data_IF_041769472372
#
_entry.id   IF_041769472372
#
_cell.length_a   1.000
_cell.length_b   1.000
_cell.length_c   1.000
_cell.angle_alpha   90.00
_cell.angle_beta   90.00
_cell.angle_gamma   90.00
#
_symmetry.space_group_name_H-M   'P 1'
#
loop_
_entity.id
_entity.type
_entity.pdbx_description
1 polymer ?
#
# COMPACT_ATOMS: atom_id res chain seq x y z
N UNK A 1 -9.12 -8.39 10.43
CA UNK A 1 -8.51 -7.64 10.90
C UNK A 1 -7.60 -6.59 10.00
N UNK A 2 -7.89 -5.46 9.74
CA UNK A 2 -6.79 -4.62 9.00
C UNK A 2 -4.94 -4.59 9.28
N UNK A 3 -4.33 -4.73 8.60
CA UNK A 3 -2.88 -4.85 9.43
C UNK A 3 -2.88 -3.02 9.13
N UNK A 4 -1.88 -3.29 10.31
CA UNK A 4 -1.42 -1.84 10.18
C UNK A 4 0.21 -1.88 10.30
N UNK A 5 0.71 -0.83 9.82
CA UNK A 5 2.22 -0.76 9.83
C UNK A 5 3.05 0.15 10.78
N UNK A 6 3.82 -0.22 11.36
CA UNK A 6 4.36 0.88 12.66
C UNK A 6 5.22 2.21 11.66
N UNK A 7 5.90 1.41 10.34
CA UNK A 7 6.63 2.68 9.25
C UNK A 7 5.65 3.37 8.72
N UNK A 8 4.52 3.56 8.97
CA UNK A 8 3.48 4.24 7.52
C UNK A 8 3.12 5.49 9.40
N UNK A 9 3.32 4.75 10.65
CA UNK A 9 3.51 6.45 11.23
C UNK A 9 1.99 6.76 11.75
N UNK A 10 1.71 7.67 11.77
CA UNK A 10 0.47 8.27 12.19
C UNK A 10 -0.86 8.23 10.94
N UNK A 11 -0.62 7.61 9.74
CA UNK A 11 -1.30 7.55 9.09
C UNK A 11 -2.45 6.53 9.48
N UNK A 12 -2.38 5.78 10.18
CA UNK A 12 -3.48 4.92 10.77
C UNK A 12 -4.60 5.71 11.66
N UNK A 13 -4.10 6.84 12.17
CA UNK A 13 -5.09 7.35 13.31
C UNK A 13 -5.70 8.51 12.31
N UNK A 14 -5.21 8.94 11.45
CA UNK A 14 -5.47 10.64 10.54
C UNK A 14 -6.23 10.07 9.62
N UNK A 15 -5.86 8.94 8.66
CA UNK A 15 -6.23 8.78 7.70
C UNK A 15 -6.28 9.54 6.61
N UNK A 16 -5.34 10.33 6.49
CA UNK A 16 -5.04 11.25 5.59
C UNK A 16 -4.77 11.45 4.66
N UNK A 17 -3.71 10.02 4.59
CA UNK A 17 -3.14 9.38 3.42
C UNK A 17 -3.70 8.00 3.36
N UNK A 18 -3.48 7.71 2.05
CA UNK A 18 -4.29 6.12 1.87
C UNK A 18 -3.23 5.37 2.64
N UNK A 19 -3.82 4.39 3.49
CA UNK A 19 -2.71 3.56 3.90
C UNK A 19 -2.47 2.53 2.80
N UNK A 20 -0.87 1.48 2.96
CA UNK A 20 -0.57 0.40 1.93
C UNK A 20 -1.77 -0.39 1.82
N UNK A 21 -2.04 -1.07 3.39
CA UNK A 21 -3.33 -2.03 2.91
C UNK A 21 -4.90 -1.60 2.04
N UNK A 22 -5.18 -0.54 2.28
CA UNK A 22 -5.76 -0.16 1.28
C UNK A 22 -5.55 0.25 0.02
N UNK A 23 -4.06 0.58 -0.32
CA UNK A 23 -3.76 0.62 -1.54
C UNK A 23 -3.95 -0.86 -2.01
N UNK A 24 -3.36 -1.58 -1.40
CA UNK A 24 -3.43 -2.98 -1.78
C UNK A 24 -4.91 -3.53 -2.18
N UNK A 25 -5.95 -3.01 -1.72
CA UNK A 25 -7.47 -3.54 -1.56
C UNK A 25 -7.79 -2.99 -3.19
N UNK A 26 -7.51 -1.37 -3.23
CA UNK A 26 -7.42 -0.61 -4.43
C UNK A 26 -7.23 -1.06 -6.01
N UNK A 27 -5.75 -2.00 -5.48
CA UNK A 27 -5.30 -2.49 -6.60
C UNK A 27 -5.82 -3.77 -6.87
N UNK A 28 -6.17 -4.60 -6.40
CA UNK A 28 -7.22 -5.47 -6.07
C UNK A 28 -8.60 -5.46 -6.77
N UNK A 29 -8.64 -4.33 -6.65
CA UNK A 29 -10.24 -3.72 -7.41
C UNK A 29 -9.83 -3.16 -8.06
N UNK A 30 -9.03 -2.80 -8.90
CA UNK A 30 -8.69 -2.39 -10.42
C UNK A 30 -9.17 -0.57 -10.65
N UNK A 31 -9.18 -0.07 -9.25
CA UNK A 31 -9.32 1.44 -9.38
C UNK A 31 -8.46 2.56 -8.18
N UNK A 32 -8.21 3.46 -9.12
CA UNK A 32 -7.87 4.29 -8.12
C UNK A 32 -8.82 5.67 -7.67
N UNK A 33 -7.97 6.13 -6.53
CA UNK A 33 -8.86 7.42 -6.01
C UNK A 33 -7.07 7.93 -5.64
N UNK A 34 -7.32 9.25 -6.14
CA UNK A 34 -6.83 10.48 -5.60
C UNK A 34 -6.77 10.99 -4.37
N UNK A 35 -5.89 11.58 -3.90
CA UNK A 35 -5.35 12.02 -2.96
C UNK A 35 -6.34 12.77 -2.33
N UNK A 36 -6.63 13.58 -3.02
CA UNK A 36 -7.90 14.81 -3.13
C UNK A 36 -9.27 13.87 -2.68
N UNK A 37 -9.57 12.65 -3.89
CA UNK A 37 -10.95 11.90 -3.74
C UNK A 37 -10.74 11.39 -1.96
N UNK A 38 -9.65 10.50 -1.67
CA UNK A 38 -9.59 10.23 -0.76
C UNK A 38 -9.89 10.96 0.92
N UNK A 39 -9.10 12.18 0.80
CA UNK A 39 -9.78 13.03 1.72
C UNK A 39 -11.04 13.72 1.87
N UNK A 40 -11.70 13.70 0.03
CA UNK A 40 -13.33 14.26 0.58
C UNK A 40 -14.11 13.38 1.01
N UNK A 41 -13.70 11.54 1.08
CA UNK A 41 -14.71 10.69 2.17
C UNK A 41 -14.45 11.21 3.79
N UNK A 42 -15.64 11.26 3.87
CA UNK A 42 -15.85 10.96 5.43
C UNK A 42 -14.28 10.27 6.56
N UNK A 43 -14.46 10.44 7.61
CA UNK A 43 -13.67 9.60 8.22
C UNK A 43 -14.00 8.55 8.58
N UNK A 44 -15.28 8.19 8.91
CA UNK A 44 -16.24 6.78 8.70
C UNK A 44 -15.98 6.10 7.63
N UNK A 45 -16.05 6.60 6.49
CA UNK A 45 -15.86 5.54 5.49
C UNK A 45 -14.55 5.25 4.98
N UNK A 46 -13.48 6.15 5.27
CA UNK A 46 -12.42 5.74 5.24
C UNK A 46 -12.08 4.48 6.47
N UNK A 47 -12.13 4.94 7.63
CA UNK A 47 -12.60 3.32 8.46
C UNK A 47 -12.76 2.33 8.14
N UNK A 48 -14.13 2.41 6.74
CA UNK A 48 -14.50 1.25 6.54
C UNK A 48 -14.37 0.43 5.74
N UNK A 49 -13.40 1.27 4.39
CA UNK A 49 -12.76 1.12 3.73
C UNK A 49 -11.38 0.35 3.95
N UNK A 50 -10.79 0.33 5.47
CA UNK A 50 -9.83 0.00 5.87
C UNK A 50 -9.77 -1.69 6.47
N UNK A 51 -11.32 -1.31 6.81
CA UNK A 51 -11.73 -3.02 7.56
C UNK A 51 -12.61 -4.11 6.68
N UNK A 52 -12.96 -3.11 4.97
CA UNK A 52 -13.49 -4.37 4.61
C UNK A 52 -12.95 -5.43 4.27
N UNK A 53 -13.32 -6.54 4.18
CA UNK A 53 -12.23 -7.89 3.51
C UNK A 53 -12.06 -7.80 1.79
N UNK A 54 -11.64 -7.95 1.42
CA UNK A 54 -11.56 -8.46 -0.11
C UNK A 54 -10.54 -9.88 -0.35
N UNK A 55 -10.88 -10.55 0.37
CA UNK A 55 -10.17 -12.24 0.64
C UNK A 55 -10.94 -13.23 -0.75
N UNK A 56 -12.77 -13.17 -1.21
CA UNK A 56 -13.28 -13.39 -2.25
C UNK A 56 -13.72 -12.60 -2.85
N UNK A 57 -14.19 -13.31 -3.77
CA UNK A 57 -14.47 -12.78 -5.26
C UNK A 57 -15.78 -11.80 -5.05
N UNK A 58 -16.45 -12.08 -3.70
CA UNK A 58 -17.86 -11.47 -3.59
C UNK A 58 -17.11 -10.54 -2.64
N UNK A 59 -16.33 -10.51 -1.60
CA UNK A 59 -15.96 -9.54 -0.73
C UNK A 59 -15.21 -8.16 -1.76
N UNK A 60 -14.15 -8.46 -2.70
CA UNK A 60 -14.29 -7.93 -3.61
C UNK A 60 -14.81 -6.89 -4.39
N UNK A 61 -15.93 -7.59 -4.84
CA UNK A 61 -17.53 -6.68 -5.12
C UNK A 61 -18.32 -6.15 -4.19
N UNK A 62 -18.08 -6.78 -3.66
CA UNK A 62 -18.90 -5.64 -2.28
C UNK A 62 -17.81 -4.78 -1.76
N UNK A 63 -16.61 -4.57 -1.79
CA UNK A 63 -15.50 -3.62 -1.50
C UNK A 63 -15.47 -2.28 -2.91
N UNK A 64 -15.86 -2.89 -4.39
CA UNK A 64 -16.02 -2.10 -4.97
C UNK A 64 -17.21 -1.21 -4.71
N UNK A 65 -18.41 -1.98 -5.04
CA UNK A 65 -19.46 -0.79 -4.70
C UNK A 65 -19.78 0.02 -3.63
N UNK A 66 -19.08 -0.61 -2.35
CA UNK A 66 -19.01 0.10 -1.08
C UNK A 66 -18.29 1.86 -1.59
N UNK A 67 -17.01 1.17 -2.19
CA UNK A 67 -16.41 2.45 -2.72
C UNK A 67 -17.07 3.52 -3.51
N UNK A 68 -17.81 2.49 -4.79
CA UNK A 68 -18.42 3.72 -5.54
C UNK A 68 -19.72 4.57 -5.07
N UNK A 69 -20.26 3.79 -4.10
CA UNK A 69 -21.21 4.56 -3.03
C UNK A 69 -21.18 5.65 -2.33
N UNK A 70 -19.47 5.75 -1.92
CA UNK A 70 -18.51 6.74 -1.23
C UNK A 70 -18.46 7.72 -2.24
N UNK A 71 -17.57 7.10 -2.94
CA UNK A 71 -17.52 8.13 -4.04
C UNK A 71 -18.43 8.81 -4.68
N UNK A 72 -19.33 8.43 -4.88
CA UNK A 72 -20.67 9.44 -5.60
C UNK A 72 -21.19 10.08 -4.94
N UNK A 73 -21.64 9.49 -3.10
CA UNK A 73 -21.99 10.97 -2.53
C UNK A 73 -21.16 11.65 -2.22
N UNK A 74 -19.78 11.67 -2.32
CA UNK A 74 -18.77 13.24 -2.06
C UNK A 74 -18.19 13.60 -3.59
N UNK A 75 -18.98 13.23 -4.44
CA UNK A 75 -18.57 13.85 -5.95
C UNK A 75 -17.31 13.67 -6.40
N UNK A 76 -16.67 12.31 -6.01
CA UNK A 76 -15.43 11.52 -5.90
C UNK A 76 -15.40 10.74 -7.39
N UNK A 77 -14.08 11.46 -8.42
CA UNK A 77 -14.46 10.03 -9.42
C UNK A 77 -13.02 9.39 -9.13
N UNK A 78 -13.41 7.68 -9.39
CA UNK A 78 -12.70 6.64 -9.37
C UNK A 78 -12.11 6.80 -10.56
N UNK A 79 -10.75 6.80 -10.54
CA UNK A 79 -10.45 6.06 -11.92
C UNK A 79 -9.80 4.50 -11.92
N UNK A 80 -9.91 4.07 -13.04
CA UNK A 80 -10.11 2.11 -13.64
C UNK A 80 -8.23 2.16 -13.59
N UNK A 81 -7.55 1.37 -12.88
CA UNK A 81 -6.62 1.39 -13.32
C UNK A 81 -5.95 0.39 -14.39
N UNK A 82 -4.95 1.37 -15.25
CA UNK A 82 -4.34 1.17 -16.27
C UNK A 82 -3.76 -0.65 -16.13
N UNK A 83 -4.30 -1.31 -17.88
CA UNK A 83 -3.49 -2.73 -17.71
C UNK A 83 -1.83 -2.78 -17.91
N UNK A 84 -1.34 -1.72 -17.84
CA UNK A 84 -0.34 -1.58 -17.48
C UNK A 84 0.24 -1.32 -16.32
N UNK A 85 -0.30 -1.04 -15.51
CA UNK A 85 0.02 -1.56 -13.76
C UNK A 85 -0.55 -2.80 -13.64
N UNK A 86 -1.13 -3.86 -14.21
CA UNK A 86 -1.33 -5.18 -13.99
C UNK A 86 -0.03 -6.07 -13.89
N UNK A 87 0.81 -5.92 -14.94
CA UNK A 87 2.25 -6.23 -14.91
C UNK A 87 3.05 -5.88 -13.74
N UNK A 88 2.81 -4.57 -12.56
CA UNK A 88 3.38 -4.08 -11.34
C UNK A 88 2.49 -4.82 -10.41
N UNK A 89 2.23 -6.20 -10.55
CA UNK A 89 1.12 -6.82 -9.39
C UNK A 89 2.47 -8.10 -9.40
N UNK A 90 3.09 -7.91 -9.14
CA UNK A 90 4.48 -9.23 -8.93
C UNK A 90 4.11 -9.79 -7.28
N UNK A 91 3.75 -8.92 -6.68
CA UNK A 91 3.79 -9.43 -5.05
C UNK A 91 3.40 -10.57 -4.75
N UNK A 92 2.36 -11.10 -5.62
CA UNK A 92 2.36 -12.65 -5.66
C UNK A 92 3.01 -12.99 -6.34
N UNK A 93 4.31 -13.19 -6.80
CA UNK A 93 5.09 -14.07 -7.41
C UNK A 93 5.82 -14.88 -6.02
N UNK A 94 5.94 -16.27 -6.65
CA UNK A 94 6.57 -17.13 -5.41
C UNK A 94 8.18 -16.41 -6.07
N UNK A 95 8.64 -15.49 -6.48
CA UNK A 95 10.34 -14.78 -6.52
C UNK A 95 10.00 -13.93 -6.19
N UNK A 96 10.93 -13.10 -5.95
CA UNK A 96 11.27 -11.68 -5.27
C UNK A 96 11.10 -11.29 -6.73
N UNK A 97 10.44 -10.17 -6.58
CA UNK A 97 10.55 -9.00 -7.91
C UNK A 97 11.83 -8.87 -7.99
N UNK A 98 12.09 -8.06 -9.41
CA UNK A 98 13.28 -8.22 -9.64
C UNK A 98 13.84 -6.50 -8.83
N UNK A 99 12.52 -5.66 -9.07
CA UNK A 99 12.57 -4.21 -8.20
C UNK A 99 12.81 -4.37 -7.01
N UNK A 100 12.47 -4.96 -6.15
CA UNK A 100 12.24 -5.45 -4.75
C UNK A 100 14.20 -6.05 -4.52
N UNK A 101 13.96 -7.10 -5.37
CA UNK A 101 16.01 -7.20 -4.75
C UNK A 101 16.66 -6.16 -5.35
N UNK A 102 16.70 -5.10 -6.28
CA UNK A 102 17.71 -4.40 -6.89
C UNK A 102 17.69 -3.34 -5.55
N UNK A 103 16.09 -2.81 -4.98
CA UNK A 103 16.15 -2.03 -4.18
C UNK A 103 16.73 -2.48 -2.28
N UNK A 104 16.80 -3.73 -2.36
CA UNK A 104 16.92 -4.57 -0.87
C UNK A 104 18.57 -4.51 -1.00
N UNK A 105 19.41 -4.97 -2.42
CA UNK A 105 20.82 -4.89 -2.63
C UNK A 105 21.15 -3.41 -2.26
N UNK A 106 20.58 -2.04 -2.88
CA UNK A 106 21.36 -0.88 -2.12
C UNK A 106 21.53 -0.65 -0.85
N UNK A 107 20.17 -0.88 0.24
CA UNK A 107 20.31 -0.86 1.58
C UNK A 107 20.88 -2.17 2.23
N UNK A 108 21.96 -3.32 1.37
CA UNK A 108 22.81 -4.17 2.12
C UNK A 108 21.89 -5.12 2.67
N UNK A 109 21.02 -5.18 1.92
CA UNK A 109 20.20 -6.07 2.69
C UNK A 109 19.81 -7.81 1.31
N UNK A 110 19.25 -8.96 1.81
CA UNK A 110 19.41 -10.04 0.43
C UNK A 110 17.68 -10.53 0.96
N UNK A 111 17.20 -10.75 0.39
CA UNK A 111 16.04 -11.61 0.37
C UNK A 111 15.91 -12.85 -0.18
N UNK A 112 15.70 -13.81 0.06
CA UNK A 112 15.97 -15.10 -0.65
C UNK A 112 14.98 -15.25 -1.00
N UNK A 113 13.79 -16.24 -1.89
CA UNK A 113 12.71 -16.54 -2.28
C UNK A 113 11.77 -17.29 -1.15
N UNK A 114 12.70 -17.93 -0.10
CA UNK A 114 12.04 -18.61 1.08
C UNK A 114 11.69 -17.44 2.02
N UNK A 115 12.02 -16.82 1.78
CA UNK A 115 11.82 -15.77 2.96
C UNK A 115 11.24 -14.88 2.15
N UNK A 116 10.69 -14.43 0.96
CA UNK A 116 9.99 -13.77 0.48
C UNK A 116 8.48 -14.32 0.25
N UNK A 117 8.58 -16.36 0.17
CA UNK A 117 7.01 -17.06 0.34
C UNK A 117 6.87 -16.62 1.79
N UNK A 118 7.32 -16.80 2.58
CA UNK A 118 7.11 -16.65 4.17
C UNK A 118 6.51 -15.35 4.51
N UNK A 119 6.49 -14.20 3.55
CA UNK A 119 5.73 -13.36 3.91
C UNK A 119 4.13 -13.16 3.67
N UNK A 120 3.51 -12.47 4.47
CA UNK A 120 1.70 -12.65 4.00
C UNK A 120 2.08 -11.39 2.72
N UNK A 121 0.99 -11.58 2.30
CA UNK A 121 0.59 -10.84 0.70
C UNK A 121 0.77 -9.33 1.09
N UNK A 122 0.16 -8.69 2.21
CA UNK A 122 0.31 -6.75 2.45
C UNK A 122 2.03 -6.73 2.69
N UNK A 123 2.45 -7.66 3.37
CA UNK A 123 3.89 -7.72 3.60
C UNK A 123 4.83 -7.86 2.37
N UNK A 124 4.59 -8.30 1.17
CA UNK A 124 5.38 -8.80 0.33
C UNK A 124 4.50 -7.51 -0.76
N UNK A 125 3.13 -6.77 -0.68
CA UNK A 125 2.62 -5.48 -1.41
C UNK A 125 3.41 -4.29 -0.93
N UNK A 126 3.80 -4.44 0.39
CA UNK A 126 4.44 -3.10 0.84
C UNK A 126 5.47 -2.71 0.56
N UNK A 127 6.33 -4.21 0.49
CA UNK A 127 8.00 -4.08 0.10
C UNK A 127 7.67 -3.91 -1.20
N UNK A 128 6.73 -4.26 -2.51
CA UNK A 128 6.89 -3.67 -3.79
C UNK A 128 6.54 -2.21 -3.79
N UNK A 129 6.12 -1.96 -3.10
CA UNK A 129 5.27 -0.39 -3.28
C UNK A 129 6.61 0.72 -2.63
N UNK A 130 7.15 0.35 -1.87
CA UNK A 130 8.18 1.02 -0.88
C UNK A 130 9.67 1.03 -1.70
N UNK A 131 9.54 -0.46 -2.40
CA UNK A 131 11.18 -0.65 -3.85
C UNK A 131 10.72 0.25 -4.67
N UNK A 132 9.59 0.92 -5.18
CA UNK A 132 9.54 2.00 -6.38
C UNK A 132 10.36 2.87 -6.40
N UNK A 133 11.25 3.54 -7.60
CA UNK A 133 12.35 4.62 -7.39
C UNK A 133 12.27 5.39 -6.83
N UNK A 134 11.01 6.09 -6.84
CA UNK A 134 9.92 7.82 -6.31
C UNK A 134 10.31 7.62 -5.01
N UNK A 135 10.31 6.57 -4.48
CA UNK A 135 10.12 6.50 -2.63
C UNK A 135 11.76 6.72 -2.33
N UNK A 136 11.76 7.17 -0.84
CA UNK A 136 13.15 7.58 -0.06
C UNK A 136 13.21 5.79 0.18
N UNK A 137 14.75 5.35 0.55
CA UNK A 137 15.09 4.13 1.06
C UNK A 137 14.26 4.39 2.45
N UNK A 138 14.37 5.20 2.97
CA UNK A 138 14.38 4.96 4.75
C UNK A 138 12.79 4.33 4.99
N UNK A 139 12.01 4.58 4.54
CA UNK A 139 10.76 3.94 4.49
C UNK A 139 10.76 2.27 3.92
N UNK A 140 11.77 2.45 3.15
CA UNK A 140 12.04 0.36 2.79
C UNK A 140 12.50 0.05 3.79
N UNK A 141 13.84 1.03 4.62
CA UNK A 141 14.57 0.39 5.54
C UNK A 141 13.81 0.03 7.03
N UNK A 142 13.05 0.86 6.99
CA UNK A 142 12.13 0.82 8.59
C UNK A 142 10.88 -0.39 8.25
N UNK A 143 10.69 -0.71 6.76
CA UNK A 143 9.88 -1.98 6.47
C UNK A 143 10.62 -2.99 6.80
N UNK A 144 11.88 -3.06 6.21
CA UNK A 144 12.76 -4.19 6.17
C UNK A 144 13.00 -4.28 7.78
N UNK A 145 13.22 -3.75 8.65
CA UNK A 145 13.10 -3.88 10.29
C UNK A 145 12.15 -4.42 10.88
N UNK A 146 10.78 -4.06 10.74
CA UNK A 146 9.46 -4.48 10.84
C UNK A 146 8.93 -5.39 10.54
N UNK A 147 9.33 -6.15 9.30
CA UNK A 147 9.26 -7.44 9.06
C UNK A 147 10.83 -8.25 9.39
N UNK A 148 11.81 -7.69 9.84
CA UNK A 148 12.20 -8.98 10.85
C UNK A 148 13.29 -9.32 9.74
N UNK A 149 13.99 -8.77 8.25
CA UNK A 149 14.68 -9.01 7.36
C UNK A 149 15.77 -8.03 7.50
N UNK A 150 16.28 -7.30 8.02
CA UNK A 150 17.16 -6.96 8.48
C UNK A 150 17.18 -6.16 9.73
N UNK A 151 18.43 -6.46 10.54
CA UNK A 151 18.66 -6.10 12.04
C UNK A 151 18.88 -4.84 12.13
N UNK A 152 18.17 -4.23 13.71
CA UNK A 152 18.34 -3.07 14.29
C UNK A 152 17.08 -2.53 14.88
N UNK A 153 17.14 -1.06 15.46
CA UNK A 153 15.83 -0.77 16.02
C UNK A 153 15.29 -0.27 14.51
N UNK A 154 13.58 -0.17 14.64
CA UNK A 154 12.87 0.52 13.48
C UNK A 154 13.37 2.31 13.58
N UNK A 155 13.79 2.96 12.68
CA UNK A 155 14.64 4.15 12.56
C UNK A 155 13.27 5.11 13.77
N UNK A 156 14.03 5.78 14.38
CA UNK A 156 12.50 6.61 15.29
C UNK A 156 12.44 7.38 13.39
N UNK A 157 10.76 7.18 13.33
CA UNK A 157 10.46 7.79 12.01
C UNK A 157 10.20 9.30 13.47
N UNK A 158 10.64 10.44 13.38
CA UNK A 158 10.24 11.40 14.05
C UNK A 158 9.05 11.79 13.20
N UNK A 159 7.69 12.23 13.53
CA UNK A 159 6.83 12.98 13.02
C UNK A 159 7.26 13.65 11.88
N UNK A 160 7.51 12.87 10.94
CA UNK A 160 7.61 14.19 9.69
C UNK A 160 6.16 14.14 9.11
N UNK A 161 5.82 15.50 9.15
CA UNK A 161 4.30 15.76 8.32
C UNK A 161 4.68 14.61 7.05
N UNK A 162 3.40 13.87 7.28
CA UNK A 162 3.87 12.88 5.97
C UNK A 162 3.07 13.81 5.21
N UNK A 163 3.65 13.99 4.14
CA UNK A 163 3.69 14.97 2.64
C UNK A 163 3.07 13.53 2.06
N UNK A 164 1.64 13.21 1.32
CA UNK A 164 1.59 12.21 0.91
C UNK A 164 1.73 12.19 -0.28
N UNK A 165 2.51 11.57 -0.82
CA UNK A 165 2.82 12.05 -1.90
C UNK A 165 2.29 11.88 -3.26
N UNK A 166 2.00 12.93 -3.82
CA UNK A 166 0.99 12.93 -4.81
C UNK A 166 0.50 12.00 -5.87
N UNK A 167 -0.62 11.34 -5.86
CA UNK A 167 -1.16 10.20 -6.63
C UNK A 167 -0.59 10.74 -8.06
N UNK A 168 -0.06 9.86 -9.12
CA UNK A 168 0.33 10.63 -9.98
C UNK A 168 -0.56 10.81 -11.24
N UNK A 169 -1.57 12.04 -11.07
CA UNK A 169 -1.97 12.25 -12.03
C UNK A 169 -1.47 12.63 -13.40
N UNK A 170 -1.39 11.66 -13.61
CA UNK A 170 -0.92 11.79 -15.54
C UNK A 170 -2.09 11.82 -16.10
N UNK A 171 -2.60 12.47 -16.84
CA UNK A 171 -3.19 12.41 -17.97
C UNK A 171 -3.06 11.51 -18.55
#
# INVERSE_FOLDING_TARGET
MYRQFRFEGDIHEKLDCVPLTVRRKLDLAQLKISLEGWQALTRPERQALCHLPVDTVEDLATYRDVLQGFCARSNVTLKPLADEDAEKRTWNSLEVPALVTSRLQELGARLESAAWRALDEEARYALLKLSHPKRGPEKLHAACVELGLMPGPAPKLEPEVVVCAPGEGRS
#
